data_IF_996334252080
#
_entry.id   IF_996334252080
#
_cell.length_a   1.000
_cell.length_b   1.000
_cell.length_c   1.000
_cell.angle_alpha   90.00
_cell.angle_beta   90.00
_cell.angle_gamma   90.00
#
_symmetry.space_group_name_H-M   'P 1'
#
loop_
_entity.id
_entity.type
_entity.pdbx_description
1 polymer ?
#
# COMPACT_ATOMS: atom_id res chain seq x y z
N UNK A 1 -9.79 -51.94 -50.39
CA UNK A 1 -9.33 -52.03 -52.07
C UNK A 1 -9.31 -50.35 -52.26
N UNK A 2 -7.94 -49.57 -52.67
CA UNK A 2 -7.52 -48.96 -53.03
C UNK A 2 -7.34 -47.55 -52.88
N UNK A 3 -6.04 -47.15 -52.78
CA UNK A 3 -5.31 -45.88 -52.58
C UNK A 3 -5.96 -44.60 -53.63
N UNK A 4 -5.52 -43.40 -53.11
CA UNK A 4 -5.36 -42.33 -53.45
C UNK A 4 -4.59 -41.03 -52.64
N UNK A 5 -3.29 -41.36 -52.43
CA UNK A 5 -2.51 -40.16 -53.60
C UNK A 5 -2.34 -38.88 -53.22
N UNK A 6 -1.30 -38.40 -52.12
CA UNK A 6 -0.45 -37.05 -52.33
C UNK A 6 -1.36 -35.79 -52.60
N UNK A 7 -0.95 -34.61 -51.73
CA UNK A 7 -0.02 -33.48 -52.07
C UNK A 7 0.70 -32.82 -51.34
N UNK A 8 1.88 -32.51 -50.72
CA UNK A 8 2.71 -31.76 -50.18
C UNK A 8 2.38 -30.30 -50.88
N UNK A 9 2.15 -29.50 -50.12
CA UNK A 9 2.32 -28.15 -50.25
C UNK A 9 2.79 -27.49 -48.85
N UNK A 10 3.99 -26.90 -48.38
CA UNK A 10 4.74 -26.07 -47.29
C UNK A 10 3.93 -24.93 -47.80
N UNK A 11 4.00 -23.96 -46.01
CA UNK A 11 3.95 -22.75 -46.13
C UNK A 11 4.37 -22.33 -44.76
N UNK A 12 5.26 -21.85 -44.28
CA UNK A 12 5.43 -20.61 -43.35
C UNK A 12 5.05 -20.55 -41.96
N UNK A 13 6.06 -21.10 -41.14
CA UNK A 13 6.00 -20.64 -39.88
C UNK A 13 5.36 -19.38 -39.47
N UNK A 14 4.50 -18.61 -38.82
CA UNK A 14 3.52 -17.67 -38.36
C UNK A 14 4.10 -17.80 -36.98
N UNK A 15 4.60 -17.39 -35.97
CA UNK A 15 5.03 -17.51 -34.58
C UNK A 15 4.16 -16.57 -34.24
N UNK A 16 2.12 -16.63 -33.34
CA UNK A 16 1.59 -15.66 -32.85
C UNK A 16 2.21 -15.99 -31.48
N UNK A 17 2.80 -15.04 -31.44
CA UNK A 17 2.80 -14.05 -29.58
C UNK A 17 1.78 -13.64 -29.67
N UNK A 18 1.20 -14.57 -28.20
CA UNK A 18 -0.50 -13.48 -27.67
C UNK A 18 0.43 -13.05 -26.40
N UNK A 19 0.68 -11.59 -26.90
CA UNK A 19 1.34 -10.33 -25.74
C UNK A 19 0.43 -10.77 -24.58
N UNK A 20 0.50 -10.72 -23.16
CA UNK A 20 -0.46 -10.83 -22.36
C UNK A 20 -0.19 -9.22 -21.82
N UNK A 21 -1.41 -8.92 -22.02
CA UNK A 21 -1.86 -7.77 -21.79
C UNK A 21 -1.35 -7.13 -20.40
N UNK A 22 -0.06 -6.79 -20.17
CA UNK A 22 0.97 -6.27 -19.09
C UNK A 22 -0.01 -4.67 -19.70
N UNK A 23 -0.98 -4.00 -18.47
CA UNK A 23 -1.38 -2.89 -18.57
C UNK A 23 -0.19 -2.12 -17.34
N UNK A 24 1.12 -2.02 -18.24
CA UNK A 24 1.86 -0.87 -18.29
C UNK A 24 0.97 0.37 -18.12
N UNK A 25 0.54 1.28 -16.99
CA UNK A 25 0.18 2.86 -17.22
C UNK A 25 1.78 3.27 -17.33
N UNK A 26 1.80 3.73 -18.99
CA UNK A 26 3.44 4.72 -19.21
C UNK A 26 2.94 5.93 -18.77
N UNK A 27 3.68 6.23 -17.21
CA UNK A 27 3.97 7.36 -16.86
C UNK A 27 4.82 8.06 -18.16
N UNK A 28 3.72 9.17 -18.24
CA UNK A 28 4.92 10.20 -19.19
C UNK A 28 5.50 11.24 -18.23
N UNK A 29 6.76 10.97 -18.06
CA UNK A 29 7.71 12.36 -17.37
C UNK A 29 7.33 13.65 -18.18
N UNK A 30 6.67 14.25 -16.57
CA UNK A 30 6.53 15.58 -17.40
C UNK A 30 7.82 16.24 -17.01
N UNK A 31 8.34 16.65 -18.25
CA UNK A 31 10.32 17.05 -18.02
C UNK A 31 9.46 18.67 -18.01
N UNK A 32 9.58 19.68 -16.77
CA UNK A 32 9.23 20.79 -16.64
C UNK A 32 10.68 21.64 -17.12
N UNK A 33 10.78 22.06 -18.63
CA UNK A 33 11.80 23.11 -18.68
C UNK A 33 12.11 24.41 -18.47
N UNK A 34 12.89 24.70 -17.56
CA UNK A 34 12.81 25.97 -16.72
C UNK A 34 14.15 26.77 -18.05
N UNK A 35 12.84 27.31 -18.93
CA UNK A 35 13.80 28.52 -20.22
C UNK A 35 14.42 29.33 -19.72
N UNK A 36 15.68 29.90 -20.23
CA UNK A 36 16.34 31.19 -20.26
C UNK A 36 15.53 31.97 -21.21
N UNK A 37 15.68 33.70 -21.00
CA UNK A 37 15.21 34.45 -22.12
C UNK A 37 15.10 34.36 -23.74
N UNK A 38 16.26 33.37 -23.28
CA UNK A 38 16.93 33.12 -25.05
C UNK A 38 16.21 31.43 -25.52
N UNK A 39 15.16 31.01 -25.07
CA UNK A 39 14.61 29.55 -24.99
C UNK A 39 15.44 28.17 -25.13
N UNK A 40 16.80 28.78 -23.88
CA UNK A 40 17.19 27.15 -24.10
C UNK A 40 17.46 26.87 -22.17
N UNK A 41 17.28 25.54 -22.22
CA UNK A 41 16.99 24.87 -20.90
C UNK A 41 18.45 25.11 -20.08
N UNK A 42 18.20 25.47 -19.07
CA UNK A 42 19.26 25.76 -17.83
C UNK A 42 19.56 24.84 -17.14
N UNK A 43 18.40 24.35 -16.75
CA UNK A 43 18.61 23.01 -15.75
C UNK A 43 17.46 22.29 -16.44
N UNK A 44 17.80 20.94 -16.20
CA UNK A 44 16.53 19.82 -16.45
C UNK A 44 16.31 19.86 -14.90
N UNK A 45 15.28 19.59 -14.37
CA UNK A 45 14.64 19.60 -13.06
C UNK A 45 14.00 18.35 -13.33
N UNK A 46 14.76 17.56 -12.46
CA UNK A 46 14.07 15.85 -12.40
C UNK A 46 13.14 16.11 -11.43
N UNK A 47 11.64 15.73 -11.82
CA UNK A 47 10.81 15.78 -10.81
C UNK A 47 10.61 14.58 -10.74
N UNK A 48 11.85 13.93 -8.80
CA UNK A 48 11.59 12.88 -8.58
C UNK A 48 10.10 12.32 -8.15
N UNK A 49 9.72 10.93 -8.27
CA UNK A 49 8.92 10.52 -8.14
C UNK A 49 8.39 10.31 -6.19
N UNK A 50 8.13 11.89 -6.05
CA UNK A 50 7.45 11.82 -4.75
C UNK A 50 6.35 11.32 -4.28
N UNK A 51 6.14 10.32 -3.67
CA UNK A 51 5.01 9.49 -3.06
C UNK A 51 4.39 10.19 -2.74
N UNK A 52 3.17 10.87 -3.59
CA UNK A 52 2.25 11.70 -3.02
C UNK A 52 1.04 11.56 -2.21
N UNK A 53 1.19 9.85 -2.29
CA UNK A 53 -0.20 9.44 -1.81
C UNK A 53 0.11 8.61 -0.41
N UNK A 54 -0.77 8.99 -0.01
CA UNK A 54 -0.77 7.95 1.51
C UNK A 54 -0.66 6.58 1.63
N UNK A 55 -1.69 5.84 0.46
CA UNK A 55 -1.04 4.71 0.43
C UNK A 55 0.78 4.51 -0.46
N UNK A 56 1.16 5.38 -0.80
CA UNK A 56 2.89 4.75 -0.88
C UNK A 56 3.64 4.72 0.81
N UNK A 57 3.16 5.23 1.39
CA UNK A 57 3.59 4.86 2.73
C UNK A 57 3.25 3.96 3.69
N UNK A 58 1.89 4.03 3.44
CA UNK A 58 1.41 2.61 4.08
C UNK A 58 1.42 1.10 3.64
N UNK A 59 1.75 1.56 2.21
CA UNK A 59 2.32 0.08 1.38
C UNK A 59 3.56 -0.61 2.33
N UNK A 60 4.50 0.17 2.21
CA UNK A 60 5.86 0.06 2.65
C UNK A 60 5.26 -0.55 4.83
N UNK A 61 4.56 0.87 5.36
CA UNK A 61 4.69 0.35 6.58
C UNK A 61 3.58 -1.42 6.71
N UNK A 62 3.18 -1.47 5.94
CA UNK A 62 1.63 -2.64 5.61
C UNK A 62 3.02 -3.89 5.31
N UNK A 63 4.21 -3.69 4.51
CA UNK A 63 5.61 -4.90 3.90
C UNK A 63 6.15 -4.67 5.91
N UNK A 64 6.45 -3.69 6.25
CA UNK A 64 7.50 -3.85 7.74
C UNK A 64 6.61 -4.50 8.50
N UNK A 65 5.07 -4.46 8.88
CA UNK A 65 4.33 -5.31 10.40
C UNK A 65 4.61 -6.67 9.68
N UNK A 66 4.24 -7.08 7.94
CA UNK A 66 4.25 -8.05 7.89
C UNK A 66 5.53 -9.11 7.95
N UNK A 67 6.85 -8.69 7.64
CA UNK A 67 7.99 -8.77 7.60
C UNK A 67 8.82 -9.12 9.26
N UNK A 68 8.14 -8.41 9.94
CA UNK A 68 8.21 -7.83 11.19
C UNK A 68 7.37 -8.88 12.28
N UNK A 69 6.65 -9.11 11.72
CA UNK A 69 5.64 -10.59 12.49
C UNK A 69 6.46 -11.71 13.01
N UNK A 70 6.14 -12.33 14.35
CA UNK A 70 7.02 -12.83 15.08
C UNK A 70 5.90 -14.13 15.41
N UNK A 71 5.22 -14.46 15.20
CA UNK A 71 3.92 -15.18 15.31
C UNK A 71 4.34 -16.46 13.83
N UNK A 72 4.07 -17.87 14.35
CA UNK A 72 4.21 -18.73 14.09
C UNK A 72 3.80 -19.06 12.25
N UNK A 73 2.30 -18.53 12.64
CA UNK A 73 1.35 -18.38 11.24
C UNK A 73 0.28 -17.48 11.66
N UNK A 74 -0.05 -16.68 10.93
CA UNK A 74 -1.34 -16.23 10.36
C UNK A 74 -2.57 -16.97 10.58
N UNK A 75 -2.99 -17.56 11.82
CA UNK A 75 -4.02 -18.85 12.04
C UNK A 75 -5.67 -17.79 12.35
N UNK A 76 -5.75 -16.24 11.86
CA UNK A 76 -7.13 -15.80 12.52
C UNK A 76 -6.69 -15.02 11.45
N UNK A 77 -7.91 -13.62 10.99
CA UNK A 77 -8.02 -12.61 10.23
C UNK A 77 -7.11 -11.94 11.30
N UNK A 78 -6.91 -10.31 10.68
CA UNK A 78 -6.14 -9.51 10.99
C UNK A 78 -7.19 -7.90 11.10
N UNK A 79 -7.24 -8.13 12.37
CA UNK A 79 -8.90 -6.89 12.70
C UNK A 79 -7.74 -5.45 12.38
N UNK A 80 -8.29 -4.39 11.49
CA UNK A 80 -7.16 -3.24 11.25
C UNK A 80 -8.24 -2.35 12.05
N UNK A 81 -8.35 -1.21 13.12
CA UNK A 81 -8.55 -0.52 13.58
C UNK A 81 -8.71 0.95 13.11
N UNK A 82 -9.28 2.51 13.28
CA UNK A 82 -8.76 3.85 12.95
C UNK A 82 -7.42 3.98 13.47
N UNK A 83 -6.74 4.58 12.73
CA UNK A 83 -5.53 5.15 13.65
C UNK A 83 -6.08 6.70 13.84
N UNK A 84 -5.59 6.95 15.50
CA UNK A 84 -6.15 7.82 16.19
C UNK A 84 -4.88 8.71 16.61
N UNK A 85 -5.29 10.29 16.47
CA UNK A 85 -4.12 11.21 17.02
C UNK A 85 -4.11 10.97 17.94
N UNK A 86 -2.13 11.27 18.94
CA UNK A 86 -2.24 11.21 19.95
C UNK A 86 -2.25 13.02 20.78
N UNK A 87 -2.46 13.82 20.33
CA UNK A 87 -2.27 15.01 21.20
C UNK A 87 -4.21 15.76 20.89
N UNK A 88 -4.85 14.60 20.63
CA UNK A 88 -6.18 15.66 20.04
C UNK A 88 -6.82 15.27 18.57
N UNK A 89 -8.06 15.00 18.33
CA UNK A 89 -7.98 14.94 16.69
C UNK A 89 -8.60 15.73 16.09
N UNK A 90 -7.75 16.40 15.24
CA UNK A 90 -8.16 17.75 14.43
C UNK A 90 -8.72 17.17 13.12
N UNK A 91 -9.56 17.45 11.93
CA UNK A 91 -10.80 17.01 11.00
C UNK A 91 -9.43 16.09 10.14
N UNK A 92 -8.44 16.55 9.92
CA UNK A 92 -7.40 16.39 9.43
C UNK A 92 -6.61 15.01 9.70
N UNK A 93 -6.64 14.48 11.34
CA UNK A 93 -6.59 13.92 11.73
C UNK A 93 -7.18 12.82 11.47
N UNK A 94 -8.18 12.58 11.96
CA UNK A 94 -9.39 11.84 11.65
C UNK A 94 -9.42 11.20 10.17
N UNK A 95 -9.49 12.53 8.93
CA UNK A 95 -9.41 11.76 8.29
C UNK A 95 -8.38 11.10 7.31
N UNK A 96 -7.59 11.29 7.75
CA UNK A 96 -5.98 10.95 7.89
C UNK A 96 -5.79 9.20 8.53
N UNK A 97 -6.58 9.19 9.43
CA UNK A 97 -6.30 8.06 10.47
C UNK A 97 -7.07 7.01 9.83
N UNK A 98 -8.51 8.11 9.15
CA UNK A 98 -9.71 6.65 8.08
C UNK A 98 -8.55 6.21 7.33
N UNK A 99 -7.68 7.37 6.27
CA UNK A 99 -7.29 6.61 5.03
C UNK A 99 -6.47 5.56 5.39
N UNK A 100 -5.11 5.61 6.44
CA UNK A 100 -4.29 4.96 6.91
C UNK A 100 -4.69 3.80 6.92
N UNK A 101 -5.62 3.60 8.03
CA UNK A 101 -6.22 2.24 8.24
C UNK A 101 -6.86 1.67 6.39
N UNK A 102 -7.57 2.48 5.85
CA UNK A 102 -8.16 1.70 4.75
C UNK A 102 -7.51 1.31 3.89
N UNK A 103 -6.04 1.96 3.82
CA UNK A 103 -5.19 1.67 2.83
C UNK A 103 -4.49 0.54 3.40
N UNK A 104 -4.03 -0.20 4.44
CA UNK A 104 -3.88 -0.89 5.13
C UNK A 104 -4.15 -2.09 4.70
N UNK A 105 -5.75 -2.11 4.79
CA UNK A 105 -6.99 -3.19 4.90
C UNK A 105 -6.58 -3.50 3.25
N UNK A 106 -6.45 -3.01 2.12
CA UNK A 106 -5.55 -3.35 1.10
C UNK A 106 -4.26 -3.99 0.82
N UNK A 107 -3.58 -3.16 1.37
CA UNK A 107 -2.20 -3.88 1.11
C UNK A 107 -1.66 -5.03 2.24
N UNK A 108 -1.79 -5.53 3.14
CA UNK A 108 -2.19 -6.23 4.02
C UNK A 108 -2.94 -8.07 3.10
N UNK A 109 -4.15 -7.45 2.33
CA UNK A 109 -4.86 -8.47 1.89
C UNK A 109 -3.87 -8.94 0.57
N UNK A 110 -2.62 -8.18 0.48
CA UNK A 110 -2.10 -8.75 -1.15
C UNK A 110 -1.42 -10.02 -0.61
N UNK A 111 -0.37 -9.81 1.07
CA UNK A 111 0.29 -10.56 1.84
C UNK A 111 -1.39 -11.65 1.82
N UNK A 112 -2.15 -12.05 1.28
CA UNK A 112 -2.99 -13.14 2.04
C UNK A 112 -3.80 -13.32 2.86
N UNK A 113 -3.42 -12.39 3.89
CA UNK A 113 -4.21 -12.49 5.39
C UNK A 113 -5.10 -12.10 5.23
N UNK A 114 -6.28 -12.74 5.57
CA UNK A 114 -7.61 -12.29 5.71
C UNK A 114 -7.76 -10.89 6.58
N UNK A 115 -8.61 -10.01 6.26
CA UNK A 115 -8.84 -8.73 6.76
C UNK A 115 -10.14 -8.32 7.38
N UNK A 116 -10.58 -7.65 8.72
CA UNK A 116 -11.52 -7.67 9.22
C UNK A 116 -11.45 -6.05 9.96
N UNK A 117 -12.48 -4.93 9.22
CA UNK A 117 -12.18 -3.71 9.44
C UNK A 117 -13.07 -3.24 10.87
N UNK A 118 -12.54 -3.02 11.90
CA UNK A 118 -12.44 -2.78 13.09
C UNK A 118 -13.28 -0.99 13.34
N UNK A 119 -14.34 -0.93 13.18
CA UNK A 119 -14.94 0.28 13.58
C UNK A 119 -14.99 1.04 15.13
N UNK A 120 -14.42 0.09 15.80
CA UNK A 120 -14.81 0.37 17.11
C UNK A 120 -13.32 0.35 17.84
N UNK A 121 -13.34 1.22 18.85
CA UNK A 121 -11.64 1.50 19.74
C UNK A 121 -12.20 0.01 21.30
N UNK A 122 -13.94 -0.46 20.91
CA UNK A 122 -13.73 -1.19 22.23
C UNK A 122 -13.23 -2.81 22.42
N UNK A 123 -11.72 -2.91 23.06
CA UNK A 123 -10.75 -4.43 22.82
C UNK A 123 -11.94 -5.34 23.04
N UNK A 124 -12.79 -5.77 23.82
CA UNK A 124 -13.61 -6.62 24.08
C UNK A 124 -14.11 -6.93 22.72
N UNK A 125 -15.06 -6.35 21.45
CA UNK A 125 -15.18 -6.37 20.85
C UNK A 125 -15.16 -6.67 19.58
N UNK A 126 -13.59 -6.61 19.64
CA UNK A 126 -12.80 -6.12 18.42
C UNK A 126 -11.90 -7.98 18.85
N UNK A 127 -11.43 -8.29 20.08
CA UNK A 127 -11.33 -9.62 20.35
C UNK A 127 -12.22 -11.22 20.03
N UNK A 128 -13.55 -10.86 20.19
CA UNK A 128 -14.44 -11.49 19.54
C UNK A 128 -14.31 -11.69 18.17
N UNK A 129 -13.48 -11.10 17.31
CA UNK A 129 -13.44 -10.53 15.76
C UNK A 129 -12.47 -11.65 15.21
N UNK A 130 -11.42 -11.38 16.05
CA UNK A 130 -9.79 -12.23 15.95
C UNK A 130 -9.03 -12.08 16.96
N UNK A 131 -8.18 -12.65 16.65
CA UNK A 131 -7.00 -12.69 17.53
C UNK A 131 -5.82 -11.76 17.50
N UNK A 132 -6.11 -11.38 15.96
CA UNK A 132 -4.68 -10.18 15.96
C UNK A 132 -5.97 -8.78 15.69
N UNK A 133 -5.22 -7.89 16.07
CA UNK A 133 -5.31 -6.71 15.84
C UNK A 133 -4.70 -5.67 15.65
N UNK A 134 -4.42 -4.82 14.85
CA UNK A 134 -3.70 -3.78 14.17
C UNK A 134 -4.04 -2.63 14.40
N UNK A 135 -3.48 -2.24 15.67
CA UNK A 135 -4.01 -0.82 15.55
C UNK A 135 -2.27 0.62 15.91
N UNK A 136 -3.50 1.37 15.74
CA UNK A 136 -1.53 2.64 15.39
C UNK A 136 -1.80 3.90 16.26
N UNK A 137 -1.26 4.94 16.19
CA UNK A 137 -1.64 6.17 16.10
C UNK A 137 -0.76 7.24 15.57
N UNK A 138 -1.08 8.60 15.03
CA UNK A 138 -0.73 9.21 14.77
C UNK A 138 0.01 10.65 15.80
N UNK A 139 1.58 11.13 14.96
CA UNK A 139 1.90 12.13 15.59
C UNK A 139 2.26 12.90 14.91
N UNK A 140 1.95 14.06 15.05
CA UNK A 140 1.63 14.87 14.30
C UNK A 140 2.93 15.81 14.67
N UNK A 141 4.53 16.14 13.81
CA UNK A 141 5.50 17.12 14.05
C UNK A 141 5.78 17.85 12.79
N UNK A 142 6.78 18.71 13.06
CA UNK A 142 7.41 19.59 11.77
C UNK A 142 7.23 19.28 10.33
N UNK A 143 7.58 18.22 9.97
CA UNK A 143 7.56 17.25 9.10
C UNK A 143 6.62 16.44 8.40
N UNK A 144 5.60 16.62 9.37
CA UNK A 144 4.44 15.71 9.04
C UNK A 144 4.11 14.62 10.06
N UNK A 145 3.19 13.67 10.04
CA UNK A 145 2.67 12.17 10.72
C UNK A 145 3.42 11.47 10.48
N UNK A 146 4.12 11.15 11.96
CA UNK A 146 4.63 9.63 12.19
C UNK A 146 3.69 8.79 12.53
N UNK A 147 3.20 7.56 11.96
CA UNK A 147 1.77 6.76 11.55
C UNK A 147 2.89 5.49 12.71
N UNK A 148 2.76 5.35 14.25
CA UNK A 148 3.25 3.90 14.91
C UNK A 148 1.93 2.75 14.83
N UNK A 149 2.36 1.88 13.98
CA UNK A 149 1.51 0.86 14.20
C UNK A 149 2.20 -0.57 14.54
N UNK A 150 1.51 -1.54 15.37
CA UNK A 150 1.29 -2.55 16.49
C UNK A 150 0.29 -3.51 16.23
N UNK A 151 0.81 -5.09 15.68
CA UNK A 151 -0.16 -5.93 15.91
C UNK A 151 0.30 -6.41 17.37
N UNK A 152 -1.37 -6.12 18.06
CA UNK A 152 -1.03 -7.23 19.08
C UNK A 152 -1.93 -8.78 19.00
N UNK A 153 -1.74 -9.49 19.68
CA UNK A 153 -1.93 -10.92 20.41
C UNK A 153 -3.14 -10.20 21.44
N UNK A 154 -4.46 -10.30 20.64
CA UNK A 154 -5.24 -10.56 22.07
C UNK A 154 -5.81 -11.83 22.94
N UNK A 155 -5.17 -12.59 22.93
CA UNK A 155 -5.02 -13.60 23.24
C UNK A 155 -4.25 -13.57 24.90
N UNK A 156 -2.46 -13.55 24.14
CA UNK A 156 -1.70 -13.35 24.83
C UNK A 156 -1.24 -11.83 25.64
N UNK A 157 -1.90 -10.82 24.71
CA UNK A 157 -1.55 -9.56 25.01
C UNK A 157 -0.35 -9.25 24.99
N UNK A 158 0.91 -9.73 23.96
CA UNK A 158 1.95 -9.39 23.41
C UNK A 158 2.02 -9.03 21.91
N UNK A 159 2.73 -7.89 21.82
CA UNK A 159 2.92 -7.23 20.90
C UNK A 159 3.56 -8.21 19.61
N UNK A 160 3.03 -8.34 18.79
CA UNK A 160 3.89 -9.23 17.58
C UNK A 160 4.41 -9.18 16.60
N UNK A 161 3.93 -7.86 16.23
CA UNK A 161 4.84 -6.64 15.23
C UNK A 161 4.69 -5.43 15.49
N UNK A 162 5.34 -4.44 14.79
CA UNK A 162 5.75 -3.20 15.32
C UNK A 162 6.35 -2.81 13.72
N UNK A 163 5.89 -1.38 13.65
CA UNK A 163 6.55 -0.52 12.05
C UNK A 163 6.17 0.81 12.48
N UNK A 164 6.94 1.56 11.83
CA UNK A 164 6.93 2.89 11.80
C UNK A 164 7.18 3.34 10.63
N UNK A 165 6.20 4.73 10.25
CA UNK A 165 6.59 5.46 8.88
C UNK A 165 6.14 6.78 8.93
N UNK A 166 6.56 7.76 8.45
CA UNK A 166 6.50 9.19 8.68
C UNK A 166 5.44 9.35 7.29
N UNK A 167 4.72 9.83 7.10
CA UNK A 167 3.42 10.75 6.15
C UNK A 167 4.16 12.51 6.14
N UNK A 168 4.86 12.36 4.95
CA UNK A 168 5.39 14.09 5.29
C UNK A 168 3.81 15.11 4.95
N UNK A 169 4.12 15.98 5.83
CA UNK A 169 3.20 17.23 5.56
C UNK A 169 2.72 17.59 4.25
N UNK A 170 3.16 18.27 3.37
CA UNK A 170 2.94 17.98 1.97
C UNK A 170 1.70 16.99 1.34
N UNK A 171 1.87 15.79 2.00
CA UNK A 171 1.09 14.39 1.42
C UNK A 171 -0.04 14.87 2.31
N UNK A 172 -0.42 14.99 3.56
CA UNK A 172 -1.28 15.73 4.27
C UNK A 172 -2.44 16.83 4.07
N UNK A 173 -1.49 18.14 3.50
CA UNK A 173 -2.08 19.06 3.43
C UNK A 173 -2.66 19.10 1.68
N UNK A 174 -2.56 17.75 1.20
CA UNK A 174 -3.25 17.64 -0.09
C UNK A 174 -4.38 16.91 0.03
N UNK A 175 -4.95 16.32 0.94
CA UNK A 175 -6.05 15.60 1.83
C UNK A 175 -7.85 16.56 1.41
#
# INVERSE_FOLDING_TARGET
>A
MTLIKRMITTLSSATLLVGAAGCSTSYTEDEVEVLNSHGKPLVKVFTFHTHQLVSDYTDRLAHDLVSDYRGAEWDSPLVITKFNALQGESYSDVQLGLLVSESLVGQIQKYQIPVVVGYTNSKDELTDKAKYILYGVLVENERGYEVNARILDSTTQVIVSSATTIIPKYVVESL
#
